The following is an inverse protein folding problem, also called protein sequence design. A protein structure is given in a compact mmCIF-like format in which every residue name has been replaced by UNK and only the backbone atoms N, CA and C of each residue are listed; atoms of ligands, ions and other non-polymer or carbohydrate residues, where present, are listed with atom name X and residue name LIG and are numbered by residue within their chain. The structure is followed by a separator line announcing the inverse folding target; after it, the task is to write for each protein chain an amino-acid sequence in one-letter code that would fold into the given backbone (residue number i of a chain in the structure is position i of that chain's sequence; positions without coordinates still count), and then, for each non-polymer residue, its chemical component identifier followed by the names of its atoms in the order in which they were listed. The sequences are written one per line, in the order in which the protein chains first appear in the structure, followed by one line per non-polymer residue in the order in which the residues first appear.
data_IF_448017783785
#
_entry.id   IF_448017783785
#
_cell.length_a   1.000
_cell.length_b   1.000
_cell.length_c   1.000
_cell.angle_alpha   90.00
_cell.angle_beta   90.00
_cell.angle_gamma   90.00
#
_symmetry.space_group_name_H-M   'P 1'
#
loop_
_entity.id
_entity.type
_entity.pdbx_description
1 polymer ?
#
# COMPACT_ATOMS: atom_id res chain seq x y z
N UNK A 1 -44.87 -52.96 -2.63
CA UNK A 1 -43.85 -52.40 -3.02
C UNK A 1 -43.04 -51.21 -2.68
N UNK A 2 -43.29 -50.64 -1.27
CA UNK A 2 -42.51 -49.37 -1.31
C UNK A 2 -40.92 -49.24 -1.35
N UNK A 3 -40.36 -48.45 -2.61
CA UNK A 3 -39.05 -47.76 -2.87
C UNK A 3 -38.77 -47.02 -1.60
N UNK A 4 -37.41 -47.21 -1.12
CA UNK A 4 -36.95 -45.41 -0.07
C UNK A 4 -35.83 -45.59 -1.06
N UNK A 5 -35.75 -43.94 -1.27
CA UNK A 5 -34.96 -43.28 -2.29
C UNK A 5 -33.64 -42.84 -0.57
N UNK A 6 -32.66 -43.07 -0.84
CA UNK A 6 -31.71 -42.62 0.10
C UNK A 6 -31.59 -40.81 0.18
N UNK A 7 -31.71 -40.64 1.23
CA UNK A 7 -31.29 -38.51 1.00
C UNK A 7 -30.07 -38.69 1.90
N UNK A 8 -28.81 -37.84 0.91
CA UNK A 8 -27.43 -38.18 1.17
C UNK A 8 -27.62 -36.40 1.85
N UNK A 9 -27.31 -36.43 3.31
CA UNK A 9 -26.86 -35.00 4.02
C UNK A 9 -25.48 -34.48 3.79
N UNK A 10 -25.44 -33.76 2.75
CA UNK A 10 -24.30 -32.82 2.80
C UNK A 10 -24.24 -31.95 4.10
N UNK A 11 -22.91 -32.57 4.94
CA UNK A 11 -22.37 -31.48 5.74
C UNK A 11 -22.34 -30.33 6.21
N UNK A 12 -22.69 -29.39 6.38
CA UNK A 12 -22.65 -27.74 6.77
C UNK A 12 -21.16 -27.12 6.96
N UNK A 13 -20.63 -27.23 6.34
CA UNK A 13 -19.33 -26.44 6.88
C UNK A 13 -19.63 -25.32 7.61
N UNK A 14 -18.85 -24.92 9.17
CA UNK A 14 -19.05 -23.44 9.43
C UNK A 14 -17.87 -22.53 9.32
N UNK A 15 -19.26 -21.34 8.59
CA UNK A 15 -18.91 -20.87 8.05
C UNK A 15 -17.90 -19.53 9.17
N UNK A 16 -16.88 -19.57 9.01
CA UNK A 16 -15.99 -18.85 9.77
C UNK A 16 -16.04 -16.81 8.98
N UNK A 17 -16.39 -16.27 9.89
CA UNK A 17 -16.48 -15.09 9.99
C UNK A 17 -15.30 -14.62 9.46
N UNK A 18 -15.73 -14.11 7.84
CA UNK A 18 -14.61 -13.60 6.87
C UNK A 18 -14.56 -11.98 7.79
N UNK A 19 -13.93 -11.50 8.17
CA UNK A 19 -13.26 -10.34 8.76
C UNK A 19 -13.18 -9.16 7.20
N UNK A 20 -13.58 -7.84 7.11
CA UNK A 20 -13.83 -6.80 6.46
C UNK A 20 -12.59 -6.90 5.71
N UNK A 21 -12.23 -7.52 4.38
CA UNK A 21 -10.95 -7.48 3.80
C UNK A 21 -11.36 -6.15 3.34
N UNK A 22 -9.48 -5.43 3.97
CA UNK A 22 -9.59 -4.05 3.32
C UNK A 22 -9.40 -4.22 1.58
N UNK A 23 -9.55 -2.96 0.78
CA UNK A 23 -9.71 -3.39 -0.36
C UNK A 23 -7.97 -3.32 -0.79
N UNK A 24 -7.55 -3.62 -1.73
CA UNK A 24 -6.07 -3.80 -2.10
C UNK A 24 -5.90 -2.55 -3.30
N UNK A 25 -4.91 -2.08 -2.43
CA UNK A 25 -4.77 -0.93 -3.72
C UNK A 25 -3.36 -1.00 -4.20
N UNK A 26 -3.89 -1.24 -5.51
CA UNK A 26 -2.41 -2.02 -6.42
C UNK A 26 -2.05 -0.61 -7.85
N UNK A 27 -0.63 -0.66 -8.01
CA UNK A 27 0.12 0.58 -8.83
C UNK A 27 1.51 0.01 -9.65
N UNK A 28 0.40 -0.72 -10.80
CA UNK A 28 1.31 -1.43 -11.80
C UNK A 28 1.09 -2.83 -11.21
N UNK A 29 2.48 -3.30 -11.16
CA UNK A 29 3.11 -4.56 -10.34
C UNK A 29 3.06 -4.38 -8.87
N UNK A 30 2.99 -3.04 -8.10
CA UNK A 30 3.14 -2.83 -6.74
C UNK A 30 1.82 -2.74 -6.09
N UNK A 31 1.59 -3.14 -4.52
CA UNK A 31 0.43 -3.59 -3.94
C UNK A 31 0.83 -2.51 -2.91
N UNK A 32 0.07 -2.29 -2.54
CA UNK A 32 0.28 -1.05 -1.15
C UNK A 32 0.05 -2.24 0.20
N UNK A 33 1.47 -1.82 0.65
CA UNK A 33 1.83 -2.50 2.19
C UNK A 33 1.47 -1.90 3.63
N UNK A 34 1.45 -0.50 3.21
CA UNK A 34 0.58 0.30 4.00
C UNK A 34 1.54 0.97 4.96
N UNK A 35 0.71 2.04 5.56
CA UNK A 35 1.38 3.24 6.45
C UNK A 35 2.74 2.70 7.10
N UNK A 36 3.89 3.58 7.13
CA UNK A 36 4.76 3.57 7.72
C UNK A 36 5.59 5.09 7.79
N UNK A 37 6.10 4.71 9.23
CA UNK A 37 7.23 6.54 9.74
C UNK A 37 8.32 6.27 8.90
N UNK A 38 9.02 7.57 8.69
CA UNK A 38 10.55 7.83 8.48
C UNK A 38 11.46 7.34 9.57
N UNK A 39 12.48 7.37 9.01
CA UNK A 39 13.73 5.95 9.85
C UNK A 39 14.27 7.01 10.77
N UNK A 40 14.85 7.02 12.25
CA UNK A 40 15.51 7.40 13.09
C UNK A 40 16.25 8.78 13.07
N UNK A 41 16.83 8.48 12.03
CA UNK A 41 18.24 9.85 11.40
C UNK A 41 17.64 9.97 10.19
N UNK A 42 16.88 9.40 9.05
CA UNK A 42 17.05 9.65 7.46
C UNK A 42 16.13 9.24 6.71
N UNK A 43 15.72 9.42 6.02
CA UNK A 43 14.45 8.69 5.08
C UNK A 43 13.90 7.69 4.84
N UNK A 44 13.06 6.91 4.85
CA UNK A 44 12.05 5.36 5.47
C UNK A 44 13.13 4.80 4.21
N UNK A 45 13.22 5.26 2.77
CA UNK A 45 13.49 5.01 1.54
C UNK A 45 14.77 5.83 1.21
N UNK A 46 15.68 5.50 0.45
CA UNK A 46 17.30 6.56 0.14
C UNK A 46 17.92 6.42 -1.05
N UNK A 47 17.38 5.56 -2.00
CA UNK A 47 17.53 4.82 -2.99
C UNK A 47 17.21 6.19 -4.26
N UNK A 48 16.63 6.54 -4.33
CA UNK A 48 15.83 7.70 -5.44
C UNK A 48 14.31 8.55 -4.49
N UNK A 49 14.49 10.06 -4.84
CA UNK A 49 13.47 10.65 -4.59
C UNK A 49 13.34 11.39 -5.82
N UNK A 50 11.94 12.28 -5.53
CA UNK A 50 11.24 13.01 -7.27
C UNK A 50 10.20 13.82 -6.28
N UNK A 51 10.17 15.22 -5.92
CA UNK A 51 9.26 16.10 -5.37
C UNK A 51 8.59 17.01 -6.42
N UNK A 52 7.44 16.92 -6.60
CA UNK A 52 6.40 17.70 -7.28
C UNK A 52 5.06 17.99 -6.59
N UNK A 53 4.95 19.06 -6.10
CA UNK A 53 3.25 19.65 -5.15
C UNK A 53 2.72 20.07 -6.18
N UNK A 54 2.54 20.03 -7.91
CA UNK A 54 1.38 19.91 -8.41
C UNK A 54 0.81 18.97 -9.47
N UNK A 55 1.87 17.71 -9.30
CA UNK A 55 1.18 16.91 -10.10
C UNK A 55 2.05 15.14 -9.70
N UNK A 56 2.08 15.36 -8.42
CA UNK A 56 2.76 13.71 -7.57
C UNK A 56 1.10 13.05 -7.81
N UNK A 57 1.20 11.83 -8.56
CA UNK A 57 -0.02 11.22 -7.76
C UNK A 57 1.08 8.82 -7.90
N UNK A 58 0.25 7.93 -7.56
CA UNK A 58 0.79 7.12 -7.46
C UNK A 58 1.75 6.52 -8.95
N UNK A 59 1.05 6.71 -9.89
CA UNK A 59 1.82 6.20 -11.42
C UNK A 59 2.98 7.04 -11.56
N UNK A 60 2.92 8.09 -11.08
CA UNK A 60 3.99 9.03 -11.61
C UNK A 60 4.98 8.81 -10.57
N UNK A 61 5.05 8.04 -9.32
CA UNK A 61 6.19 7.90 -8.04
C UNK A 61 6.84 6.78 -8.44
N UNK A 62 5.60 5.50 -8.60
CA UNK A 62 5.71 4.25 -9.19
C UNK A 62 6.62 4.17 -10.88
N UNK A 63 6.23 4.79 -11.66
CA UNK A 63 6.80 4.81 -12.82
C UNK A 63 8.66 5.54 -13.11
N UNK A 64 8.89 6.31 -11.58
CA UNK A 64 9.98 6.61 -11.46
C UNK A 64 11.38 6.09 -10.88
N UNK A 65 10.58 5.23 -9.57
CA UNK A 65 11.28 3.92 -8.89
C UNK A 65 11.18 2.80 -10.26
N UNK A 66 10.38 2.26 -10.51
CA UNK A 66 10.54 1.79 -12.01
C UNK A 66 12.02 1.92 -12.84
N UNK A 67 12.26 3.66 -12.83
CA UNK A 67 13.14 3.40 -13.87
C UNK A 67 15.00 3.30 -13.05
N UNK A 68 14.37 3.22 -11.86
CA UNK A 68 15.56 3.34 -10.66
C UNK A 68 15.81 1.65 -10.46
N UNK A 69 14.95 0.45 -10.74
CA UNK A 69 15.07 -0.59 -10.66
C UNK A 69 14.79 -0.94 -8.81
N UNK A 70 13.91 0.25 -8.42
CA UNK A 70 13.23 -0.36 -6.70
C UNK A 70 12.36 -1.01 -6.36
N UNK A 71 12.33 -2.02 -5.50
CA UNK A 71 11.66 -2.92 -5.12
C UNK A 71 10.75 -2.18 -4.32
N UNK A 72 10.81 -1.07 -4.16
CA UNK A 72 9.48 -0.18 -3.08
C UNK A 72 9.60 1.37 -3.95
N UNK A 73 8.39 1.50 -3.89
CA UNK A 73 8.21 2.82 -3.56
C UNK A 73 7.84 3.36 -2.88
N UNK A 74 7.67 4.70 -2.29
CA UNK A 74 6.71 5.06 -1.27
C UNK A 74 6.41 6.86 -1.43
N UNK A 75 5.43 7.03 -0.40
CA UNK A 75 5.03 8.58 -1.24
C UNK A 75 4.50 9.16 0.30
N UNK A 76 5.16 10.52 -0.28
CA UNK A 76 4.93 11.36 1.89
C UNK A 76 4.05 13.10 1.28
N UNK A 77 3.79 13.52 2.44
CA UNK A 77 3.31 14.66 2.13
C UNK A 77 2.86 15.39 1.24
N UNK A 78 1.84 14.48 0.22
CA UNK A 78 0.98 15.18 -1.06
C UNK A 78 2.12 14.79 -2.46
N UNK A 79 3.19 15.59 -2.45
CA UNK A 79 4.09 15.20 -3.28
C UNK A 79 5.74 15.00 -3.41
N UNK A 80 5.79 14.37 -2.37
CA UNK A 80 6.79 13.83 -2.31
C UNK A 80 7.27 12.44 -2.77
N UNK A 81 8.02 11.40 -3.41
CA UNK A 81 8.03 10.37 -4.02
C UNK A 81 9.55 9.75 -3.37
N UNK A 82 9.72 8.51 -3.04
CA UNK A 82 10.64 7.85 -2.40
C UNK A 82 10.76 6.63 -3.05
N UNK A 83 12.03 6.26 -3.45
CA UNK A 83 12.50 4.36 -3.91
C UNK A 83 13.36 4.27 -3.22
N UNK A 84 13.43 3.09 -2.79
CA UNK A 84 14.19 1.97 -2.25
C UNK A 84 13.91 0.77 -2.45
N UNK A 85 14.93 -0.20 -1.62
CA UNK A 85 15.06 -1.69 -1.28
C UNK A 85 14.82 -2.59 -0.72
N UNK A 86 14.94 -1.43 0.44
CA UNK A 86 15.00 -1.78 1.92
C UNK A 86 14.01 -0.81 2.44
N UNK A 87 13.97 -0.48 3.71
CA UNK A 87 13.51 0.19 4.55
C UNK A 87 14.46 0.43 5.69
N UNK A 88 14.69 1.93 6.11
CA UNK A 88 16.36 1.99 6.92
C UNK A 88 15.52 1.90 8.22
N UNK A 89 16.46 1.81 8.86
CA UNK A 89 16.28 1.53 10.45
C UNK A 89 15.63 2.69 10.95
N UNK A 90 15.19 2.36 11.30
CA UNK A 90 13.86 2.63 12.62
C UNK A 90 12.70 3.27 12.13
N UNK A 91 12.38 2.96 10.57
CA UNK A 91 10.87 3.48 9.77
C UNK A 91 9.80 1.85 10.37
N UNK A 92 9.11 2.09 10.56
CA UNK A 92 8.38 0.72 11.33
C UNK A 92 6.73 1.13 10.67
N UNK A 93 5.69 -0.18 10.71
CA UNK A 93 4.26 0.57 10.41
C UNK A 93 3.73 1.27 11.18
N UNK A 94 3.06 2.46 10.91
CA UNK A 94 2.22 3.32 11.57
C UNK A 94 0.94 2.85 11.18
N UNK A 95 -0.52 3.22 12.13
CA UNK A 95 -1.56 2.47 11.97
C UNK A 95 -2.31 3.89 11.21
N UNK A 96 -1.72 4.89 11.42
CA UNK A 96 -2.77 6.42 10.84
C UNK A 96 -1.17 7.34 10.13
N UNK A 97 -1.96 8.03 9.73
CA UNK A 97 -1.30 9.93 9.40
C UNK A 97 -0.76 9.67 7.67
N UNK A 98 -1.34 8.55 7.13
CA UNK A 98 -0.89 8.09 5.86
C UNK A 98 -2.75 8.47 4.76
N UNK A 99 -2.81 9.73 5.29
CA UNK A 99 -4.17 10.43 4.91
C UNK A 99 -4.33 11.52 3.66
N UNK A 100 -2.99 11.99 3.23
CA UNK A 100 -3.39 13.24 2.40
C UNK A 100 -2.94 13.27 1.20
N UNK A 101 -4.04 13.73 0.00
CA UNK A 101 -4.09 13.51 -0.89
C UNK A 101 -3.46 13.72 -1.80
N UNK A 102 -3.08 12.96 -2.98
CA UNK A 102 -1.90 13.44 -3.92
C UNK A 102 -2.32 14.56 -4.34
N UNK A 103 -0.88 15.30 -4.86
CA UNK A 103 -1.24 16.51 -5.63
C UNK A 103 -1.57 16.89 -7.16
N UNK A 104 -1.09 15.81 -7.66
CA UNK A 104 -1.72 15.69 -9.10
C UNK A 104 -3.14 14.97 -9.33
N UNK A 105 -3.30 13.58 -8.15
CA UNK A 105 -4.77 13.27 -7.85
C UNK A 105 -5.06 12.84 -6.46
N UNK A 106 -6.23 13.92 -5.86
CA UNK A 106 -6.78 13.81 -4.69
C UNK A 106 -7.84 12.95 -4.68
N UNK A 107 -8.21 11.89 -5.81
CA UNK A 107 -8.85 10.39 -5.33
C UNK A 107 -7.51 9.50 -4.34
N UNK A 108 -6.28 9.99 -4.68
CA UNK A 108 -5.59 8.67 -4.10
C UNK A 108 -4.68 9.39 -3.26
N UNK A 109 -4.16 8.54 -2.18
CA UNK A 109 -3.33 9.00 -0.73
C UNK A 109 -1.75 8.51 -1.53
N UNK A 110 -1.25 9.96 -0.71
CA UNK A 110 0.24 10.40 -1.01
C UNK A 110 0.86 10.58 0.61
N UNK A 111 0.73 9.47 1.31
CA UNK A 111 1.05 9.55 2.86
C UNK A 111 0.77 10.90 3.76
N UNK A 112 1.73 11.18 4.29
CA UNK A 112 1.40 12.61 5.46
C UNK A 112 2.47 13.11 5.79
N UNK A 113 2.51 14.13 7.04
CA UNK A 113 3.97 14.39 7.51
C UNK A 113 4.57 13.51 8.27
N UNK A 114 5.49 13.26 7.75
CA UNK A 114 6.20 12.18 8.56
C UNK A 114 5.85 10.51 8.06
N UNK A 115 5.18 10.63 7.32
CA UNK A 115 4.17 9.20 6.93
C UNK A 115 4.12 8.90 5.48
N UNK A 116 4.92 7.40 4.87
CA UNK A 116 5.45 7.33 4.07
C UNK A 116 4.15 6.26 3.80
N UNK A 117 3.28 6.18 2.70
CA UNK A 117 2.44 5.35 2.03
C UNK A 117 3.52 4.19 1.49
N UNK A 118 3.59 3.35 1.70
CA UNK A 118 4.64 2.20 0.97
C UNK A 118 4.24 1.32 0.15
N UNK A 119 4.57 0.94 -1.13
CA UNK A 119 3.82 -0.18 -2.06
C UNK A 119 5.30 -0.73 -2.81
#
# INVERSE_FOLDING_TARGET
TVSRTPTTTVPTAPSTPTAPATPLVTVGDWVEIGCYTEATASRALTLGTKVNYSTMDLETCSAFCYTLGALYFGVEYGGECYCGNELEAGSIPATDGCVMPCAGNPAETCGGSDRLNLF
#
